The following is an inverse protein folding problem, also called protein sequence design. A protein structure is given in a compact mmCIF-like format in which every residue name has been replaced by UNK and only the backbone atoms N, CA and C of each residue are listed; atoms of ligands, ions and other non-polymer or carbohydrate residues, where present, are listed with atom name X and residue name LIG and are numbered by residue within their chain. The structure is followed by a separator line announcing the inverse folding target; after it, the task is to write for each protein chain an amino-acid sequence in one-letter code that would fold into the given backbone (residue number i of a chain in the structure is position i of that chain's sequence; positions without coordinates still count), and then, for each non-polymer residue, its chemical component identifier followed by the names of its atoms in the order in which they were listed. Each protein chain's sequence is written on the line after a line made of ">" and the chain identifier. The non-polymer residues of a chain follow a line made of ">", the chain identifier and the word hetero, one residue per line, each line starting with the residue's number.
data_IF_210828102497
#
_entry.id   IF_210828102497
#
_cell.length_a   1.000
_cell.length_b   1.000
_cell.length_c   1.000
_cell.angle_alpha   90.00
_cell.angle_beta   90.00
_cell.angle_gamma   90.00
#
_symmetry.space_group_name_H-M   'P 1'
#
loop_
_entity.id
_entity.type
_entity.pdbx_description
1 polymer ?
#
# COMPACT_ATOMS: atom_id res chain seq x y z
N UNK A 1 3.45 6.79 -10.62
CA UNK A 1 4.51 7.82 -10.87
C UNK A 1 5.38 8.53 -11.53
N UNK A 2 6.08 7.93 -12.48
CA UNK A 2 7.13 8.33 -13.38
C UNK A 2 6.78 9.58 -14.09
N UNK A 3 7.83 10.78 -13.71
CA UNK A 3 7.49 12.37 -14.06
C UNK A 3 7.33 13.36 -13.14
N UNK A 4 6.69 12.88 -11.81
CA UNK A 4 6.36 14.07 -11.12
C UNK A 4 7.78 14.05 -10.12
N UNK A 5 7.98 15.47 -9.90
CA UNK A 5 9.45 16.05 -8.84
C UNK A 5 9.17 15.64 -7.59
N UNK A 6 9.92 14.61 -7.24
CA UNK A 6 9.67 13.78 -5.78
C UNK A 6 10.06 15.06 -4.75
N UNK A 7 10.78 16.38 -4.73
CA UNK A 7 11.18 16.94 -3.69
C UNK A 7 9.92 17.71 -3.65
N UNK A 8 9.29 18.36 -4.32
CA UNK A 8 8.00 19.03 -4.70
C UNK A 8 6.76 18.08 -4.34
N UNK A 9 6.69 16.76 -4.58
CA UNK A 9 6.14 15.81 -3.88
C UNK A 9 5.97 15.97 -2.35
N UNK A 10 7.50 15.76 -1.44
CA UNK A 10 7.49 15.48 -0.30
C UNK A 10 6.57 16.97 0.46
N UNK A 11 6.99 17.96 -0.56
CA UNK A 11 6.98 18.91 0.01
C UNK A 11 5.34 19.74 0.02
N UNK A 12 4.65 18.99 -1.22
CA UNK A 12 3.25 19.21 -0.95
C UNK A 12 2.52 18.31 0.29
N UNK A 13 3.27 17.18 0.37
CA UNK A 13 2.88 16.35 1.52
C UNK A 13 3.21 17.06 2.70
N UNK A 14 4.08 17.59 3.19
CA UNK A 14 4.63 18.22 4.13
C UNK A 14 3.63 19.52 4.72
N UNK A 15 3.38 19.88 3.09
CA UNK A 15 2.83 21.40 3.52
C UNK A 15 0.76 21.35 3.54
N UNK A 16 0.27 19.99 3.66
CA UNK A 16 -0.43 19.48 3.95
C UNK A 16 -0.70 19.38 5.17
N UNK A 17 0.22 18.42 5.94
CA UNK A 17 0.22 18.30 7.17
C UNK A 17 0.80 19.57 8.04
N UNK A 18 1.55 20.72 7.96
CA UNK A 18 1.62 21.38 8.65
C UNK A 18 -0.22 22.19 8.52
N UNK A 19 -0.40 22.37 7.39
CA UNK A 19 -2.09 22.96 7.07
C UNK A 19 -2.74 22.60 8.08
N UNK A 20 -2.58 20.90 8.68
CA UNK A 20 -3.42 20.44 10.07
C UNK A 20 -3.73 19.00 9.22
N UNK A 21 -3.11 18.96 8.19
CA UNK A 21 -3.69 17.15 7.97
C UNK A 21 -3.34 16.37 9.07
N UNK A 22 -3.81 15.09 9.76
CA UNK A 22 -3.40 14.53 10.79
C UNK A 22 -2.33 13.82 10.49
N UNK A 23 -1.52 13.41 10.94
CA UNK A 23 -0.25 12.42 10.76
C UNK A 23 -1.58 10.89 11.89
N UNK A 24 -1.60 9.97 11.02
CA UNK A 24 -2.69 8.77 11.43
C UNK A 24 -2.02 7.71 11.87
N UNK A 25 -2.34 7.04 12.88
CA UNK A 25 -1.38 5.91 13.01
C UNK A 25 -1.69 4.74 12.50
N UNK A 26 -0.94 4.19 11.87
CA UNK A 26 -0.88 2.93 10.89
C UNK A 26 -1.04 1.57 11.48
N UNK A 27 -0.48 0.62 11.16
CA UNK A 27 -0.44 -0.94 11.89
C UNK A 27 0.51 -1.18 12.99
N UNK A 28 1.80 -0.45 12.98
CA UNK A 28 2.98 -0.12 14.27
C UNK A 28 2.79 1.35 14.59
N UNK A 29 3.65 1.50 15.17
CA UNK A 29 4.42 2.24 16.19
C UNK A 29 5.03 3.23 15.49
N UNK A 30 5.99 2.69 14.32
CA UNK A 30 6.58 3.06 13.50
C UNK A 30 6.17 3.45 12.00
N UNK A 31 4.93 3.08 12.26
CA UNK A 31 4.03 3.48 10.82
C UNK A 31 2.89 4.72 10.62
N UNK A 32 2.82 5.48 10.15
CA UNK A 32 1.71 6.61 10.03
C UNK A 32 1.64 6.70 8.22
N UNK A 33 0.17 7.25 8.08
CA UNK A 33 -0.36 7.67 7.13
C UNK A 33 -0.65 9.48 7.29
N UNK A 34 -0.55 9.76 5.87
CA UNK A 34 -0.99 11.33 5.95
C UNK A 34 -1.57 11.48 4.52
N UNK A 35 -3.22 11.78 4.41
CA UNK A 35 -4.40 11.30 3.27
C UNK A 35 -4.68 12.70 3.04
N UNK A 36 -3.66 12.91 1.50
CA UNK A 36 -4.04 14.38 0.83
C UNK A 36 -4.86 13.90 -0.49
N UNK A 37 -5.64 15.36 -1.09
CA UNK A 37 -6.53 15.46 -2.05
C UNK A 37 -5.53 15.47 -2.67
N UNK A 38 -5.51 14.28 -3.84
CA UNK A 38 -4.73 14.22 -5.41
C UNK A 38 -4.64 15.43 -6.21
N UNK A 39 -3.01 15.46 -6.29
CA UNK A 39 -2.44 16.80 -7.05
C UNK A 39 -1.35 16.03 -8.37
N UNK A 40 -1.64 14.48 -8.04
CA UNK A 40 -1.46 14.05 -9.61
C UNK A 40 -1.82 13.90 -10.62
N UNK A 41 -1.30 14.37 -11.76
CA UNK A 41 -3.01 13.92 -12.48
C UNK A 41 -2.73 12.52 -12.97
N UNK A 42 -3.35 12.11 -13.29
CA UNK A 42 -3.48 10.33 -14.08
C UNK A 42 -3.30 9.22 -12.79
N UNK A 43 -3.14 9.58 -11.73
CA UNK A 43 -2.84 9.00 -10.57
C UNK A 43 -4.46 7.90 -10.47
N UNK A 44 -4.09 6.71 -10.99
CA UNK A 44 -5.55 5.90 -10.81
C UNK A 44 -5.62 5.09 -9.45
N UNK A 45 -6.88 4.76 -8.93
CA UNK A 45 -7.15 3.83 -8.18
C UNK A 45 -6.34 2.85 -7.18
N UNK A 46 -6.01 1.95 -6.63
CA UNK A 46 -5.29 1.02 -6.56
C UNK A 46 -6.03 -0.47 -6.28
N UNK A 47 -7.05 -0.13 -6.32
CA UNK A 47 -8.75 -1.13 -6.24
C UNK A 47 -10.20 -1.00 -6.82
N UNK A 48 -10.83 -1.12 -7.19
CA UNK A 48 -12.37 -0.94 -7.69
C UNK A 48 -13.44 -1.72 -7.08
N UNK A 49 -14.53 -1.26 -6.72
CA UNK A 49 -15.60 -2.02 -6.52
C UNK A 49 -15.98 -3.03 -7.41
N UNK A 50 -15.89 -4.14 -6.72
CA UNK A 50 -16.69 -5.76 -7.80
C UNK A 50 -18.65 -4.87 -8.13
N UNK A 51 -18.61 -4.91 -8.86
CA UNK A 51 -20.24 -4.89 -9.41
C UNK A 51 -20.61 -5.94 -10.57
N UNK A 52 -21.96 -6.21 -10.55
CA UNK A 52 -22.77 -7.23 -10.91
C UNK A 52 -22.08 -6.86 -13.30
N UNK A 53 -21.72 -5.52 -13.29
CA UNK A 53 -21.44 -5.50 -14.29
C UNK A 53 -20.02 -5.63 -15.17
N UNK A 54 -19.04 -5.66 -13.78
CA UNK A 54 -17.20 -6.40 -14.27
C UNK A 54 -16.98 -7.43 -13.55
N UNK A 55 -17.62 -7.81 -12.28
CA UNK A 55 -17.42 -9.56 -11.80
C UNK A 55 -16.97 -10.57 -12.41
N UNK A 56 -17.52 -10.79 -13.80
CA UNK A 56 -17.22 -11.73 -14.84
C UNK A 56 -15.77 -10.90 -15.36
N UNK A 57 -15.18 -9.99 -15.23
CA UNK A 57 -13.64 -9.85 -15.34
C UNK A 57 -12.52 -10.11 -14.40
N UNK A 58 -13.37 -10.11 -13.29
CA UNK A 58 -11.98 -10.65 -11.95
C UNK A 58 -11.18 -12.08 -12.38
N UNK A 59 -9.80 -11.74 -12.19
CA UNK A 59 -9.08 -12.68 -12.31
C UNK A 59 -8.50 -13.69 -11.45
N UNK A 60 -8.16 -14.41 -10.81
CA UNK A 60 -7.42 -15.34 -9.62
C UNK A 60 -6.57 -16.51 -10.52
N UNK A 61 -5.64 -16.68 -8.80
CA UNK A 61 -4.39 -17.09 -9.30
C UNK A 61 -3.60 -17.43 -8.22
N UNK A 62 -2.16 -17.81 -7.80
CA UNK A 62 -2.00 -17.66 -7.18
C UNK A 62 -0.21 -17.14 -7.38
N UNK A 63 0.00 -16.24 -6.54
CA UNK A 63 1.22 -15.28 -6.53
C UNK A 63 2.36 -14.69 -5.56
N UNK A 64 3.37 -15.02 -5.50
CA UNK A 64 4.44 -14.55 -4.61
C UNK A 64 4.59 -13.23 -5.02
N UNK A 65 5.00 -12.26 -3.48
CA UNK A 65 5.76 -10.73 -3.95
C UNK A 65 7.13 -10.98 -4.23
N UNK A 66 8.08 -12.02 -4.06
CA UNK A 66 9.31 -12.49 -4.54
C UNK A 66 9.41 -13.87 -4.35
N UNK A 67 10.65 -14.39 -4.83
CA UNK A 67 10.81 -15.53 -5.12
C UNK A 67 11.42 -16.61 -3.91
N UNK A 68 11.11 -15.81 -2.36
CA UNK A 68 11.79 -16.21 -1.25
C UNK A 68 10.44 -16.26 -0.38
N UNK A 69 8.83 -15.67 -1.20
CA UNK A 69 8.00 -16.04 -0.04
C UNK A 69 6.60 -17.06 -0.43
N UNK A 70 5.94 -17.58 -0.31
CA UNK A 70 5.05 -18.88 -0.66
C UNK A 70 4.21 -17.76 -1.45
N UNK A 71 3.76 -18.14 -2.12
CA UNK A 71 2.31 -18.28 -3.29
C UNK A 71 1.03 -17.95 -2.53
N UNK A 72 0.20 -16.74 -3.24
CA UNK A 72 -1.01 -17.25 -2.10
C UNK A 72 -2.18 -16.87 -3.27
N UNK A 73 -3.41 -17.60 -3.16
CA UNK A 73 -4.01 -17.28 -3.57
C UNK A 73 -4.76 -15.61 -3.85
N UNK A 74 -4.47 -15.17 -5.14
CA UNK A 74 -5.14 -13.60 -5.21
C UNK A 74 -6.22 -13.30 -5.86
N UNK A 75 -7.04 -12.24 -6.18
CA UNK A 75 -7.98 -12.37 -6.93
C UNK A 75 -7.70 -10.24 -7.44
N UNK A 76 -7.85 -10.13 -8.91
CA UNK A 76 -7.67 -8.99 -9.42
C UNK A 76 -7.91 -8.53 -10.52
N UNK A 77 -8.56 -7.32 -10.93
CA UNK A 77 -9.10 -6.79 -11.79
C UNK A 77 -7.71 -6.51 -13.09
N UNK A 78 -7.70 -7.24 -14.19
CA UNK A 78 -6.53 -6.74 -15.07
C UNK A 78 -6.90 -5.19 -15.46
N UNK A 79 -5.97 -4.40 -15.46
CA UNK A 79 -6.44 -2.35 -15.28
C UNK A 79 -6.55 -2.31 -16.88
N UNK A 80 -6.44 -3.20 -17.58
CA UNK A 80 -6.70 -2.56 -19.26
C UNK A 80 -7.68 -3.02 -19.53
N UNK A 81 -8.69 -4.24 -18.69
CA UNK A 81 -10.04 -4.80 -18.97
C UNK A 81 -11.26 -3.95 -18.59
N UNK A 82 -11.02 -2.76 -17.38
CA UNK A 82 -11.86 -2.62 -16.50
C UNK A 82 -11.76 -0.77 -16.63
N UNK A 83 -12.96 -0.15 -16.05
CA UNK A 83 -13.33 1.38 -15.94
C UNK A 83 -11.95 1.36 -14.46
N UNK A 84 -11.24 2.30 -14.80
CA UNK A 84 -10.48 2.93 -13.54
C UNK A 84 -10.78 4.40 -13.32
N UNK A 85 -10.69 4.84 -12.18
CA UNK A 85 -11.15 6.15 -12.07
C UNK A 85 -9.70 6.59 -11.69
N UNK A 86 -9.82 7.95 -11.56
CA UNK A 86 -8.59 9.08 -11.11
C UNK A 86 -9.06 8.75 -9.61
N UNK A 87 -7.89 8.71 -8.56
CA UNK A 87 -7.85 8.95 -7.20
C UNK A 87 -7.98 10.07 -7.07
N UNK A 88 -8.73 10.37 -6.14
CA UNK A 88 -9.50 11.79 -5.35
C UNK A 88 -8.35 11.77 -4.52
N UNK A 89 -7.81 11.20 -3.22
CA UNK A 89 -6.99 11.31 -2.27
C UNK A 89 -5.77 10.05 -2.44
N UNK A 90 -4.41 10.52 -1.78
CA UNK A 90 -3.67 10.07 -2.22
C UNK A 90 -3.40 9.33 -0.75
N UNK A 91 -3.14 8.70 -0.15
CA UNK A 91 -2.66 7.74 1.37
C UNK A 91 -0.95 7.74 1.37
N UNK A 92 -0.60 8.55 2.00
CA UNK A 92 0.76 8.53 2.17
C UNK A 92 1.61 8.08 2.87
N UNK A 93 2.15 7.18 3.33
CA UNK A 93 2.46 5.76 4.28
C UNK A 93 3.97 6.35 4.57
N UNK A 94 4.25 6.46 5.89
CA UNK A 94 5.10 6.81 6.28
C UNK A 94 5.97 5.64 7.42
N UNK A 95 7.31 5.58 7.38
CA UNK A 95 7.95 4.83 8.27
C UNK A 95 8.67 5.79 9.05
N UNK A 96 9.31 5.69 10.58
CA UNK A 96 10.40 5.97 11.55
C UNK A 96 11.20 6.09 10.76
N UNK A 97 12.40 7.23 10.84
CA UNK A 97 13.59 7.08 10.72
C UNK A 97 14.30 5.86 11.32
N UNK A 98 14.14 5.59 12.36
CA UNK A 98 14.80 4.02 12.87
C UNK A 98 14.25 3.12 12.37
N UNK A 99 13.20 2.99 11.88
CA UNK A 99 12.82 1.60 11.28
C UNK A 99 13.58 1.60 9.59
N UNK A 100 13.62 2.72 9.26
CA UNK A 100 14.35 2.85 7.59
C UNK A 100 15.80 2.49 8.04
N UNK A 101 16.50 2.55 8.81
CA UNK A 101 18.08 2.84 9.23
C UNK A 101 17.78 0.99 9.45
N UNK A 102 16.99 0.18 10.28
CA UNK A 102 17.00 -1.16 10.73
C UNK A 102 16.87 -1.79 9.21
N UNK A 103 15.80 -1.34 8.46
CA UNK A 103 15.53 -2.20 6.98
C UNK A 103 16.76 -2.30 6.11
N UNK A 104 17.59 -0.79 6.16
CA UNK A 104 18.77 -0.59 5.24
C UNK A 104 19.60 -1.63 5.56
N UNK A 105 19.96 -1.75 7.42
CA UNK A 105 20.91 -2.66 8.07
C UNK A 105 20.57 -4.04 7.21
N UNK A 106 19.60 -4.42 7.30
CA UNK A 106 19.35 -5.87 6.90
C UNK A 106 19.55 -6.41 5.69
N UNK A 107 19.42 -5.24 4.61
CA UNK A 107 19.12 -5.32 3.19
C UNK A 107 20.74 -4.96 2.36
N UNK A 108 21.61 -6.07 2.25
CA UNK A 108 22.98 -5.82 1.42
C UNK A 108 22.41 -4.85 -0.11
N UNK A 109 21.35 -4.90 -0.83
CA UNK A 109 21.51 -4.34 -1.96
C UNK A 109 20.77 -2.83 -1.73
N UNK A 110 20.34 -2.38 -0.09
CA UNK A 110 20.10 -1.17 0.32
C UNK A 110 21.27 -0.29 0.50
N UNK A 111 22.48 -0.57 1.06
CA UNK A 111 23.13 -0.53 1.52
C UNK A 111 24.20 0.61 1.07
N UNK A 112 23.61 0.53 -0.39
CA UNK A 112 24.66 1.39 -1.25
C UNK A 112 24.02 2.96 -1.45
N UNK A 113 22.03 3.03 -0.77
CA UNK A 113 21.30 4.10 -0.97
C UNK A 113 21.89 5.31 -0.36
N UNK A 114 21.83 6.79 -0.83
CA UNK A 114 21.88 7.76 -0.08
C UNK A 114 21.81 7.95 0.61
N UNK A 115 22.46 8.55 2.14
CA UNK A 115 21.80 8.93 3.46
C UNK A 115 20.46 8.99 3.49
N UNK A 116 19.82 8.91 4.83
CA UNK A 116 18.85 9.02 4.97
C UNK A 116 18.64 10.70 5.19
N UNK A 117 17.66 11.33 4.71
CA UNK A 117 17.54 13.32 4.99
C UNK A 117 17.61 12.78 6.51
N UNK A 118 17.71 14.01 7.50
CA UNK A 118 17.48 14.48 8.52
C UNK A 118 16.02 14.74 8.97
N UNK A 119 15.11 13.95 8.45
CA UNK A 119 14.24 13.70 9.05
C UNK A 119 13.74 12.47 9.75
N UNK A 120 12.29 12.84 10.69
CA UNK A 120 11.44 11.32 11.56
C UNK A 120 11.11 10.44 10.69
N UNK A 121 10.45 11.08 9.48
CA UNK A 121 9.52 10.16 9.05
C UNK A 121 10.17 10.41 7.27
N UNK A 122 10.18 8.93 7.02
CA UNK A 122 10.15 8.84 5.30
C UNK A 122 9.10 7.91 4.62
N UNK A 123 8.90 8.91 3.69
CA UNK A 123 7.92 7.96 3.06
C UNK A 123 8.13 6.89 1.92
N UNK A 124 7.19 5.75 2.64
CA UNK A 124 7.80 4.25 1.74
C UNK A 124 6.69 3.71 0.77
N UNK A 125 5.52 4.06 0.84
CA UNK A 125 4.46 4.03 -0.45
C UNK A 125 3.35 5.03 -0.47
N UNK A 126 2.64 5.17 -1.33
CA UNK A 126 1.97 6.34 -2.00
C UNK A 126 0.47 5.18 -2.62
N UNK A 127 -0.06 5.23 -2.15
CA UNK A 127 -1.73 4.70 -2.56
C UNK A 127 -2.72 5.79 -3.31
N UNK A 128 -3.29 5.46 -4.55
CA UNK A 128 -4.34 6.31 -5.11
C UNK A 128 -5.62 5.61 -4.66
N UNK A 129 -6.75 6.37 -4.01
CA UNK A 129 -8.06 5.90 -3.25
C UNK A 129 -8.58 7.24 -3.57
N UNK A 130 -10.11 6.49 -3.44
CA UNK A 130 -11.07 7.49 -3.52
C UNK A 130 -11.45 7.76 -1.85
N UNK A 131 -11.21 7.08 -0.88
CA UNK A 131 -11.35 7.44 0.58
C UNK A 131 -10.62 8.14 1.04
N UNK A 132 -10.68 8.97 2.23
CA UNK A 132 -9.78 9.69 3.11
C UNK A 132 -9.57 8.68 4.58
N UNK A 133 -9.21 7.74 4.31
CA UNK A 133 -8.89 6.46 5.22
C UNK A 133 -8.30 5.60 5.14
N UNK A 134 -7.20 5.21 5.83
CA UNK A 134 -6.55 3.68 5.45
C UNK A 134 -7.71 2.68 5.23
N UNK A 135 -7.24 2.48 3.37
CA UNK A 135 -8.20 0.74 3.09
C UNK A 135 -7.26 -0.32 3.57
N UNK A 136 -8.32 -1.30 4.46
CA UNK A 136 -7.47 -1.97 5.02
C UNK A 136 -6.87 -3.30 4.16
N UNK A 137 -5.78 -3.58 4.36
CA UNK A 137 -4.93 -4.51 4.16
C UNK A 137 -5.66 -5.64 3.90
N UNK A 138 -4.82 -6.28 2.88
CA UNK A 138 -5.54 -7.54 2.11
C UNK A 138 -5.61 -8.72 3.30
N UNK A 139 -6.86 -9.85 3.53
CA UNK A 139 -6.84 -10.64 4.33
C UNK A 139 -5.41 -11.73 4.74
N UNK A 140 -5.20 -11.79 3.11
CA UNK A 140 -4.14 -12.54 3.36
C UNK A 140 -2.83 -11.81 3.90
N UNK A 141 -2.78 -10.55 2.99
CA UNK A 141 -1.08 -9.95 4.15
C UNK A 141 -1.62 -9.88 5.82
N UNK A 142 -2.64 -9.73 6.19
CA UNK A 142 -2.82 -10.13 7.96
C UNK A 142 -2.14 -11.45 7.86
N UNK A 143 -2.71 -12.40 7.15
CA UNK A 143 -2.13 -14.11 7.78
C UNK A 143 -1.08 -14.23 7.57
N UNK A 144 0.06 -13.43 6.51
CA UNK A 144 1.15 -13.58 5.95
C UNK A 144 1.88 -13.12 7.36
N UNK A 145 1.82 -11.68 7.76
CA UNK A 145 2.01 -10.81 8.90
C UNK A 145 2.39 -11.81 10.03
N UNK A 146 1.25 -12.52 10.29
CA UNK A 146 1.26 -13.50 11.37
C UNK A 146 2.27 -14.34 11.45
N UNK A 147 2.47 -15.03 10.65
CA UNK A 147 3.62 -15.69 9.87
C UNK A 147 5.08 -15.81 10.81
N UNK A 148 5.27 -14.35 10.83
CA UNK A 148 6.64 -14.33 11.21
C UNK A 148 7.86 -13.31 9.72
N UNK A 149 8.99 -12.85 10.34
CA UNK A 149 9.45 -12.43 9.55
C UNK A 149 10.37 -13.44 8.83
N UNK A 150 10.57 -14.65 9.04
CA UNK A 150 10.66 -15.56 8.03
C UNK A 150 9.99 -15.93 7.21
N UNK A 151 8.89 -16.09 6.70
CA UNK A 151 7.95 -15.84 5.84
C UNK A 151 7.28 -14.35 5.14
N UNK A 152 8.15 -13.31 5.28
CA UNK A 152 8.13 -12.19 4.63
C UNK A 152 6.87 -11.60 5.43
N UNK A 153 6.30 -11.52 6.97
CA UNK A 153 5.36 -10.76 7.27
C UNK A 153 6.17 -9.84 8.76
N UNK A 154 5.38 -9.14 9.49
CA UNK A 154 5.83 -8.54 10.37
C UNK A 154 6.35 -9.33 11.67
N UNK A 155 5.43 -10.39 11.68
CA UNK A 155 5.53 -10.98 13.06
C UNK A 155 4.22 -10.39 14.38
N UNK A 156 3.18 -9.77 13.61
CA UNK A 156 2.68 -8.69 14.02
C UNK A 156 1.14 -9.91 14.41
N UNK A 157 0.54 -10.78 15.42
CA UNK A 157 -0.81 -11.34 15.73
C UNK A 157 -1.83 -10.75 14.94
N UNK A 158 -2.66 -11.65 14.49
CA UNK A 158 -3.83 -10.95 13.51
C UNK A 158 -5.09 -10.80 14.92
N UNK A 159 -5.19 -9.36 15.03
CA UNK A 159 -6.39 -9.03 14.94
C UNK A 159 -7.66 -8.74 14.56
N UNK A 160 -8.62 -9.90 15.25
CA UNK A 160 -9.90 -10.27 14.26
C UNK A 160 -10.80 -9.64 13.88
N UNK A 161 -11.15 -9.01 14.77
CA UNK A 161 -11.69 -7.11 14.39
C UNK A 161 -11.64 -6.72 13.17
N UNK A 162 -9.96 -6.33 13.24
CA UNK A 162 -9.73 -5.81 11.67
C UNK A 162 -9.35 -6.80 10.28
N UNK A 163 -9.45 -8.21 10.82
CA UNK A 163 -9.81 -9.15 9.86
C UNK A 163 -11.14 -8.88 9.33
N UNK A 164 -11.75 -9.00 10.16
CA UNK A 164 -13.18 -8.97 9.83
C UNK A 164 -13.47 -7.88 8.91
N UNK A 165 -13.15 -6.77 9.28
CA UNK A 165 -13.41 -5.56 8.03
C UNK A 165 -12.89 -5.79 6.92
N UNK A 166 -11.21 -6.26 7.16
CA UNK A 166 -10.28 -6.75 5.98
C UNK A 166 -11.61 -7.45 5.03
N UNK A 167 -11.71 -8.55 5.44
CA UNK A 167 -12.87 -9.19 4.56
C UNK A 167 -13.94 -8.97 4.09
N UNK A 168 -14.80 -7.58 4.89
CA UNK A 168 -15.53 -7.09 4.29
C UNK A 168 -15.27 -6.32 3.44
N UNK A 169 -14.56 -5.94 3.41
CA UNK A 169 -14.00 -4.53 1.92
C UNK A 169 -13.52 -5.38 0.81
N UNK A 170 -13.02 -6.30 1.11
CA UNK A 170 -12.49 -7.34 0.18
C UNK A 170 -13.08 -7.54 -0.48
N UNK A 171 -14.24 -8.40 -0.16
CA UNK A 171 -15.55 -8.89 -0.31
C UNK A 171 -15.93 -8.14 -1.90
N UNK A 172 -15.98 -7.20 -1.54
CA UNK A 172 -16.63 -6.40 -2.85
C UNK A 172 -16.02 -5.19 -3.48
N UNK A 173 -14.73 -5.45 -2.97
CA UNK A 173 -13.43 -4.63 -3.64
C UNK A 173 -12.23 -5.68 -4.23
N UNK A 174 -11.66 -5.32 -5.35
CA UNK A 174 -10.40 -5.87 -5.52
C UNK A 174 -9.65 -5.39 -6.39
N UNK A 175 -8.24 -5.46 -5.86
CA UNK A 175 -7.12 -4.96 -6.61
C UNK A 175 -6.99 -4.90 -8.01
N UNK A 176 -6.63 -3.74 -8.71
CA UNK A 176 -6.15 -3.71 -10.11
C UNK A 176 -4.52 -4.12 -10.16
N UNK A 177 -4.28 -4.71 -11.30
CA UNK A 177 -3.17 -5.23 -11.46
C UNK A 177 -2.67 -4.79 -12.99
N UNK A 178 -1.12 -4.17 -13.36
CA UNK A 178 -1.35 -3.64 -14.55
C UNK A 178 -0.90 -4.64 -15.75
N UNK A 179 -0.14 -5.72 -14.80
CA UNK A 179 0.57 -7.12 -15.66
C UNK A 179 -0.76 -8.20 -15.35
N UNK A 180 -0.83 -9.24 -16.41
CA UNK A 180 -1.19 -10.57 -16.42
C UNK A 180 -1.56 -11.17 -15.20
N UNK A 181 -0.12 -10.99 -14.26
CA UNK A 181 -0.20 -11.86 -12.79
C UNK A 181 0.13 -10.89 -11.70
N UNK A 182 -0.79 -11.25 -10.96
CA UNK A 182 -0.81 -10.63 -9.72
C UNK A 182 0.73 -10.46 -9.02
N UNK A 183 1.28 -9.46 -7.93
CA UNK A 183 2.45 -9.42 -7.37
C UNK A 183 1.83 -10.18 -5.58
N UNK A 184 1.63 -11.21 -5.38
CA UNK A 184 1.43 -11.40 -4.35
C UNK A 184 0.63 -10.69 -2.77
N UNK A 185 -0.07 -9.92 -3.16
CA UNK A 185 -1.13 -9.14 -2.82
C UNK A 185 -2.69 -9.03 -2.71
#
# INVERSE_FOLDING_TARGET
>A
MLGFDKAEFVRRVHDAHAAGAPLVDGYAPFCKHVFVKNFIPGVKVGSIAITEANAHRLRSGYSARSAAELPVLTRWFPAGEVDVPDAEVLDVILYSREQLVKERGAMASKQQRAELPDAPWGIISIKGQLEGYECPMTPITMMRNALGREEGGSGVPIDREKYDASVKYHSSHAPLVATESPNGE
#
